data_IF_428950900016
#
_entry.id   IF_428950900016
#
_cell.length_a   1.000
_cell.length_b   1.000
_cell.length_c   1.000
_cell.angle_alpha   90.00
_cell.angle_beta   90.00
_cell.angle_gamma   90.00
#
_symmetry.space_group_name_H-M   'P 1'
#
loop_
_entity.id
_entity.type
_entity.pdbx_description
1 polymer ?
#
# COMPACT_ATOMS: atom_id res chain seq x y z
N UNK A 1 -11.04 25.30 -15.11
CA UNK A 1 -9.72 25.01 -14.01
C UNK A 1 -10.33 24.77 -13.12
N UNK A 2 -10.48 23.74 -12.11
CA UNK A 2 -11.22 23.28 -11.16
C UNK A 2 -10.21 23.83 -9.66
N UNK A 3 -10.62 24.99 -8.83
CA UNK A 3 -10.49 25.42 -7.85
C UNK A 3 -10.67 24.70 -6.67
N UNK A 4 -10.13 24.03 -5.85
CA UNK A 4 -10.28 23.46 -4.38
C UNK A 4 -9.31 23.99 -3.54
N UNK A 5 -10.70 24.43 -2.54
CA UNK A 5 -9.85 24.77 -1.02
C UNK A 5 -9.63 22.78 -0.28
N UNK A 6 -8.87 22.76 0.09
CA UNK A 6 -8.46 21.33 0.25
C UNK A 6 -8.53 21.42 2.22
N UNK A 7 -9.94 20.20 2.27
CA UNK A 7 -9.94 20.65 3.81
C UNK A 7 -10.67 18.73 3.08
N UNK A 8 -10.87 17.86 4.60
CA UNK A 8 -11.53 16.71 4.99
C UNK A 8 -12.35 16.61 3.97
N UNK A 9 -13.32 17.54 4.10
CA UNK A 9 -14.31 17.78 2.71
C UNK A 9 -14.34 17.58 1.40
N UNK A 10 -13.40 18.20 1.25
CA UNK A 10 -13.01 18.38 -0.06
C UNK A 10 -12.00 17.07 -0.29
N UNK A 11 -11.40 16.41 0.42
CA UNK A 11 -11.07 15.06 -0.07
C UNK A 11 -11.93 14.13 -0.35
N UNK A 12 -13.09 13.98 0.40
CA UNK A 12 -13.81 13.06 0.23
C UNK A 12 -14.97 13.36 -1.10
N UNK A 13 -15.23 14.82 -1.16
CA UNK A 13 -15.73 15.24 -2.34
C UNK A 13 -15.22 14.84 -3.78
N UNK A 14 -13.73 14.90 -3.89
CA UNK A 14 -13.15 14.60 -5.03
C UNK A 14 -12.95 13.13 -5.85
N UNK A 15 -12.59 12.13 -4.76
CA UNK A 15 -12.48 10.80 -4.38
C UNK A 15 -13.87 10.20 -4.32
N UNK A 16 -14.94 10.77 -4.76
CA UNK A 16 -16.36 9.99 -5.08
C UNK A 16 -16.39 10.49 -6.03
N UNK A 17 -16.04 10.99 -6.98
CA UNK A 17 -16.17 11.39 -8.19
C UNK A 17 -15.32 10.66 -9.05
N UNK A 18 -14.83 9.74 -8.77
CA UNK A 18 -13.48 8.69 -9.33
C UNK A 18 -13.80 7.23 -9.02
N UNK A 19 -13.82 6.79 -10.51
CA UNK A 19 -14.47 5.37 -10.15
C UNK A 19 -13.51 4.53 -8.80
N UNK A 20 -13.60 4.38 -8.17
CA UNK A 20 -12.42 3.75 -7.12
C UNK A 20 -13.53 2.45 -6.89
N UNK A 21 -12.34 1.61 -6.57
CA UNK A 21 -12.69 0.01 -5.26
C UNK A 21 -13.60 0.80 -3.72
N UNK A 22 -14.82 0.59 -3.74
CA UNK A 22 -15.18 0.63 -2.30
C UNK A 22 -14.35 0.48 -1.23
N UNK A 23 -13.89 -0.78 -0.73
CA UNK A 23 -12.94 -0.86 -0.11
C UNK A 23 -11.67 0.12 0.43
N UNK A 24 -11.35 0.68 -1.16
CA UNK A 24 -10.11 1.98 -0.78
C UNK A 24 -10.65 3.36 -0.44
N UNK A 25 -11.27 3.57 -0.37
CA UNK A 25 -12.06 4.89 -0.84
C UNK A 25 -12.14 5.63 0.66
N UNK A 26 -12.07 4.91 1.96
CA UNK A 26 -12.20 5.22 2.94
C UNK A 26 -10.64 5.16 3.51
N UNK A 27 -9.90 4.40 3.58
CA UNK A 27 -8.23 4.76 3.06
C UNK A 27 -7.29 6.00 2.57
N UNK A 28 -8.37 6.10 1.25
CA UNK A 28 -7.82 6.98 0.82
C UNK A 28 -8.39 8.15 1.04
N UNK A 29 -9.51 8.24 1.72
CA UNK A 29 -10.10 9.44 2.20
C UNK A 29 -9.13 10.01 3.53
N UNK A 30 -8.36 9.14 4.49
CA UNK A 30 -7.75 9.13 5.37
C UNK A 30 -6.25 10.01 5.21
N UNK A 31 -6.00 9.16 4.06
CA UNK A 31 -4.76 9.64 3.56
C UNK A 31 -4.47 10.90 2.99
N UNK A 32 -5.35 11.26 1.80
CA UNK A 32 -5.36 12.64 1.43
C UNK A 32 -5.67 13.86 2.46
N UNK A 33 -6.20 13.40 3.73
CA UNK A 33 -6.35 14.16 4.69
C UNK A 33 -5.18 14.62 5.36
N UNK A 34 -4.62 13.82 5.16
CA UNK A 34 -3.02 13.65 6.08
C UNK A 34 -1.89 13.95 5.38
N UNK A 35 -2.17 14.18 3.83
CA UNK A 35 -1.26 14.19 3.12
C UNK A 35 -1.99 15.06 1.95
N UNK A 36 -2.19 16.33 1.80
CA UNK A 36 -2.43 16.71 0.63
C UNK A 36 -1.83 16.96 -0.63
N UNK A 37 -0.85 16.96 -0.44
CA UNK A 37 0.68 16.60 -1.95
C UNK A 37 -0.25 15.81 -2.78
N UNK A 38 -0.58 14.56 -1.83
CA UNK A 38 -1.23 13.40 -3.19
C UNK A 38 -2.48 14.39 -3.94
N UNK A 39 -3.37 15.18 -3.77
CA UNK A 39 -4.63 15.63 -4.34
C UNK A 39 -3.75 16.43 -5.45
N UNK A 40 -2.73 17.62 -5.11
CA UNK A 40 -2.06 18.63 -5.65
C UNK A 40 -1.20 18.25 -6.68
N UNK A 41 -0.44 17.05 -6.54
CA UNK A 41 0.00 16.38 -7.61
C UNK A 41 -0.88 16.22 -8.79
N UNK A 42 -2.36 15.96 -8.85
CA UNK A 42 -3.09 15.29 -9.45
C UNK A 42 -3.89 17.02 -10.37
N UNK A 43 -4.26 17.50 -9.81
CA UNK A 43 -4.79 19.33 -10.23
C UNK A 43 -4.47 18.81 -11.73
N UNK A 44 -3.73 18.73 -12.58
CA UNK A 44 -3.67 19.02 -14.19
C UNK A 44 -3.49 18.14 -14.56
N UNK A 45 -4.13 16.19 -14.20
CA UNK A 45 -4.23 15.17 -14.83
C UNK A 45 -5.64 14.95 -15.31
N UNK A 46 -5.56 13.93 -16.33
CA UNK A 46 -6.62 13.76 -16.90
C UNK A 46 -7.50 12.64 -15.83
N UNK A 47 -8.76 12.61 -16.04
CA UNK A 47 -9.95 12.01 -14.90
C UNK A 47 -8.76 10.37 -15.05
N UNK A 48 -8.67 9.85 -16.04
CA UNK A 48 -8.62 8.49 -16.11
C UNK A 48 -7.14 8.45 -15.73
N UNK A 49 -6.09 8.96 -15.54
CA UNK A 49 -4.64 9.16 -15.10
C UNK A 49 -4.92 9.18 -13.18
N UNK A 50 -5.48 10.28 -12.96
CA UNK A 50 -6.31 10.56 -11.57
C UNK A 50 -6.67 9.08 -11.05
N UNK A 51 -7.68 8.67 -11.70
CA UNK A 51 -8.42 7.52 -10.88
C UNK A 51 -7.14 6.01 -11.52
N UNK A 52 -6.54 6.00 -11.90
CA UNK A 52 -5.48 5.24 -11.89
C UNK A 52 -4.28 4.73 -10.90
N UNK A 53 -4.48 6.45 -10.66
CA UNK A 53 -3.13 6.68 -9.74
C UNK A 53 -3.44 6.49 -8.71
N UNK A 54 -4.81 6.81 -7.91
CA UNK A 54 -5.77 6.57 -6.97
C UNK A 54 -5.78 5.01 -6.23
N UNK A 55 -6.49 4.49 -7.62
CA UNK A 55 -6.59 3.13 -7.53
C UNK A 55 -5.45 2.07 -7.28
N UNK A 56 -4.20 2.46 -7.45
CA UNK A 56 -2.72 2.08 -7.42
C UNK A 56 -2.62 2.32 -6.26
N UNK A 57 -2.51 3.47 -5.85
CA UNK A 57 -2.37 4.01 -4.42
C UNK A 57 -3.13 3.11 -3.32
N UNK A 58 -4.50 3.17 -3.24
CA UNK A 58 -5.54 2.59 -2.95
C UNK A 58 -5.32 1.04 -2.88
N UNK A 59 -4.87 0.65 -3.65
CA UNK A 59 -4.46 -1.34 -3.39
C UNK A 59 -3.28 -1.40 -2.57
N UNK A 60 -1.81 -1.11 -2.11
CA UNK A 60 -1.09 -0.86 -1.70
C UNK A 60 -1.57 -0.60 -0.11
N UNK A 61 -2.80 0.40 0.24
CA UNK A 61 -3.06 0.98 1.64
C UNK A 61 -3.59 -0.19 1.84
N UNK A 62 -4.53 -0.59 1.00
CA UNK A 62 -5.38 -1.57 1.32
C UNK A 62 -4.59 -2.70 2.18
N UNK A 63 -3.77 -3.55 0.98
CA UNK A 63 -2.89 -4.63 1.24
C UNK A 63 -2.28 -4.20 2.55
N UNK A 64 -1.54 -3.36 2.96
CA UNK A 64 -1.08 -2.95 4.45
C UNK A 64 -2.10 -3.27 5.60
N UNK A 65 -3.52 -2.63 5.36
CA UNK A 65 -3.85 -2.65 5.75
C UNK A 65 -4.87 -4.48 6.23
N UNK A 66 -5.20 -4.73 5.40
CA UNK A 66 -5.89 -6.39 5.52
C UNK A 66 -4.31 -7.50 5.98
N UNK A 67 -3.28 -7.60 5.40
CA UNK A 67 -2.60 -8.29 5.61
C UNK A 67 -1.80 -7.63 7.72
N UNK A 68 -2.17 -8.52 8.02
CA UNK A 68 -0.88 -8.82 9.50
C UNK A 68 0.42 -9.13 8.79
N UNK A 69 1.41 -8.42 9.25
CA UNK A 69 2.47 -8.21 8.32
C UNK A 69 3.39 -9.29 8.78
N UNK A 70 2.96 -10.08 9.89
CA UNK A 70 3.57 -11.49 10.27
C UNK A 70 3.11 -12.49 9.68
N UNK A 71 1.88 -12.53 9.21
CA UNK A 71 1.11 -13.75 8.29
C UNK A 71 1.60 -13.59 6.78
N UNK A 72 2.17 -12.54 6.21
CA UNK A 72 2.64 -12.30 5.03
C UNK A 72 3.63 -13.25 4.64
N UNK A 73 3.21 -14.44 3.37
CA UNK A 73 3.30 -15.53 2.96
C UNK A 73 4.47 -14.58 1.49
N UNK A 74 5.46 -15.45 0.95
CA UNK A 74 5.75 -14.81 -0.71
C UNK A 74 4.72 -14.24 -1.26
N UNK A 75 4.15 -14.83 -1.62
CA UNK A 75 3.02 -14.35 -2.88
C UNK A 75 2.73 -13.28 -2.65
N UNK A 76 2.12 -13.13 -1.03
CA UNK A 76 1.94 -11.32 -0.43
C UNK A 76 2.81 -10.70 -1.03
N UNK A 77 4.24 -10.91 -0.22
CA UNK A 77 4.91 -10.10 -0.90
C UNK A 77 5.39 -9.31 -1.58
N UNK A 78 5.58 -10.19 -2.92
CA UNK A 78 5.59 -10.29 -4.24
C UNK A 78 4.29 -9.35 -4.73
N UNK A 79 3.17 -9.35 -4.34
CA UNK A 79 2.14 -8.77 -4.80
C UNK A 79 2.04 -7.36 -4.17
N UNK A 80 2.67 -7.20 -2.95
CA UNK A 80 2.55 -5.60 -2.06
C UNK A 80 3.64 -5.01 -3.32
N UNK A 81 4.93 -5.39 -4.07
CA UNK A 81 6.40 -5.11 -4.17
C UNK A 81 5.68 -4.86 -5.52
N UNK A 82 4.88 -5.38 -6.77
CA UNK A 82 4.75 -4.86 -7.91
C UNK A 82 3.55 -3.96 -7.46
N UNK A 83 2.52 -3.93 -6.49
CA UNK A 83 1.55 -2.72 -5.84
C UNK A 83 2.49 -1.65 -6.07
N UNK A 84 3.39 -1.38 -4.97
CA UNK A 84 4.60 -0.65 -4.85
C UNK A 84 5.06 -0.16 -5.96
N UNK A 85 5.49 -0.63 -6.79
CA UNK A 85 6.46 0.00 -7.81
C UNK A 85 5.68 0.46 -8.78
N UNK A 86 4.37 -0.26 -9.22
CA UNK A 86 2.99 0.52 -9.33
C UNK A 86 2.81 2.01 -9.34
N UNK A 87 2.44 2.04 -8.08
CA UNK A 87 2.66 3.42 -7.74
C UNK A 87 3.50 4.37 -7.59
N UNK A 88 4.48 3.80 -7.63
CA UNK A 88 5.50 4.65 -7.73
C UNK A 88 5.47 5.64 -9.41
N UNK A 89 5.44 5.14 -10.47
CA UNK A 89 5.27 5.13 -11.59
C UNK A 89 4.09 6.47 -11.78
N UNK A 90 3.29 6.77 -10.35
CA UNK A 90 2.28 7.82 -10.70
C UNK A 90 2.88 9.37 -10.22
N UNK A 91 4.41 8.91 -9.47
CA UNK A 91 4.89 10.58 -9.40
C UNK A 91 4.23 11.04 -7.67
N UNK A 92 4.00 10.62 -6.88
CA UNK A 92 3.58 10.80 -5.41
C UNK A 92 4.12 11.16 -4.74
N UNK A 93 4.33 12.09 -3.54
CA UNK A 93 4.81 11.79 -2.51
C UNK A 93 4.52 10.83 -1.33
N UNK A 94 5.45 9.65 -1.62
CA UNK A 94 4.98 8.65 -0.45
C UNK A 94 6.27 8.36 0.15
N UNK A 95 7.12 9.43 0.62
CA UNK A 95 8.14 9.12 2.10
C UNK A 95 7.53 8.76 3.62
N UNK A 96 6.17 9.35 3.39
CA UNK A 96 4.99 8.95 4.58
C UNK A 96 4.53 7.26 4.73
N UNK A 97 5.08 6.57 3.08
CA UNK A 97 4.41 5.41 3.27
C UNK A 97 5.13 4.32 3.30
N UNK A 98 6.73 4.66 2.63
CA UNK A 98 7.81 3.80 2.44
C UNK A 98 8.17 3.11 3.83
N UNK A 99 8.08 3.47 4.67
CA UNK A 99 8.90 2.76 6.23
C UNK A 99 7.38 1.65 6.05
N UNK A 100 6.22 1.77 6.16
CA UNK A 100 5.36 0.64 6.38
C UNK A 100 5.53 -0.53 5.22
N UNK A 101 5.82 0.06 3.68
CA UNK A 101 6.03 -0.84 2.49
C UNK A 101 7.04 -1.92 3.33
N UNK A 102 8.11 -1.49 3.25
CA UNK A 102 9.79 -1.11 3.95
C UNK A 102 9.65 -2.70 4.53
N UNK A 103 8.80 -2.19 5.98
CA UNK A 103 8.83 -3.03 6.81
C UNK A 103 8.10 -4.68 6.52
N UNK A 104 7.04 -4.26 6.06
CA UNK A 104 6.04 -5.30 5.21
C UNK A 104 7.22 -6.18 4.70
N UNK A 105 7.82 -6.01 3.75
CA UNK A 105 8.51 -6.45 3.00
C UNK A 105 10.19 -6.94 3.47
N UNK A 106 10.63 -6.57 4.79
CA UNK A 106 11.66 -7.08 5.29
C UNK A 106 11.23 -8.22 6.31
N UNK A 107 9.87 -8.18 6.51
CA UNK A 107 9.09 -9.54 7.45
C UNK A 107 9.17 -10.51 6.75
N UNK A 108 9.09 -10.76 5.59
CA UNK A 108 9.40 -11.71 4.69
C UNK A 108 10.43 -12.86 4.88
N UNK A 109 11.79 -11.59 4.84
CA UNK A 109 13.32 -12.83 5.36
C UNK A 109 12.97 -13.17 6.73
N UNK A 110 12.75 -12.48 7.47
CA UNK A 110 12.54 -12.56 9.23
C UNK A 110 11.74 -13.90 9.28
N UNK A 111 10.77 -13.85 8.87
CA UNK A 111 9.68 -15.25 8.42
C UNK A 111 10.47 -16.42 7.76
N UNK A 112 10.80 -16.03 6.73
CA UNK A 112 11.90 -17.28 5.93
C UNK A 112 12.38 -17.90 6.80
N UNK A 113 13.46 -16.80 7.67
CA UNK A 113 14.61 -17.65 8.18
C UNK A 113 14.22 -18.60 9.63
N UNK A 114 13.04 -17.70 10.03
CA UNK A 114 12.41 -18.74 11.25
C UNK A 114 11.97 -19.55 10.53
N UNK A 115 11.42 -20.44 9.77
CA UNK A 115 10.76 -21.39 8.86
C UNK A 115 11.68 -22.22 8.72
N UNK A 116 13.06 -22.02 8.35
CA UNK A 116 14.43 -22.64 7.70
C UNK A 116 15.05 -23.32 9.01
N UNK A 117 15.03 -22.29 10.34
CA UNK A 117 15.70 -22.86 11.51
C UNK A 117 14.73 -24.05 12.24
N UNK A 118 13.22 -23.51 12.10
CA UNK A 118 12.34 -24.62 12.86
C UNK A 118 12.51 -25.73 12.04
N UNK A 119 12.53 -26.24 10.11
CA UNK A 119 12.91 -27.34 9.88
C UNK A 119 14.34 -27.75 10.34
N UNK A 120 15.21 -27.12 10.31
CA UNK A 120 16.66 -27.66 10.77
C UNK A 120 16.42 -28.36 12.33
N UNK A 121 15.84 -27.59 13.54
CA UNK A 121 15.10 -28.29 14.62
C UNK A 121 15.00 -29.67 14.57
N UNK A 122 13.74 -29.36 13.68
CA UNK A 122 12.90 -30.65 13.25
C UNK A 122 13.85 -31.64 12.61
N UNK A 123 14.66 -31.65 11.98
CA UNK A 123 15.66 -32.41 11.31
C UNK A 123 16.90 -33.34 12.41
N UNK A 124 16.79 -32.13 13.36
CA UNK A 124 18.27 -32.81 14.61
C UNK A 124 17.33 -33.40 15.63
N UNK A 125 15.86 -33.29 15.59
CA UNK A 125 15.28 -34.14 16.51
C UNK A 125 14.98 -35.52 16.11
N UNK A 126 14.92 -35.70 14.23
CA UNK A 126 15.00 -36.85 13.51
C UNK A 126 16.14 -37.73 13.96
N UNK A 127 17.13 -36.87 13.95
CA UNK A 127 18.80 -37.79 13.79
C UNK A 127 19.21 -38.19 15.24
N UNK A 128 18.79 -37.46 16.10
CA UNK A 128 18.49 -37.98 17.66
C UNK A 128 17.68 -38.70 18.14
N UNK A 129 16.56 -39.30 17.61
CA UNK A 129 16.02 -41.07 17.89
C UNK A 129 17.01 -41.66 16.90
#
# INVERSE_FOLDING_TARGET
>A
AYRFSVDKSSASTFLKQLELHKEVIPLLIEACSSHLSLLESKKRKSKYFVQCSFNSLGKVLLFLKTNKIKDMNDVECDLLQRAWEEVQCFSFNLEWLKPFVDSALEMKHHVKKFREVKRMEESIITLEN
#
